data_IF_326262101511
#
_entry.id   IF_326262101511
#
_cell.length_a   1.000
_cell.length_b   1.000
_cell.length_c   1.000
_cell.angle_alpha   90.00
_cell.angle_beta   90.00
_cell.angle_gamma   90.00
#
_symmetry.space_group_name_H-M   'P 1'
#
loop_
_entity.id
_entity.type
_entity.pdbx_description
1 polymer ?
#
# COMPACT_ATOMS: atom_id res chain seq x y z
N UNK A 1 9.40 -25.10 -24.33
CA UNK A 1 9.83 -26.38 -24.44
C UNK A 1 10.57 -26.40 -26.00
N UNK A 2 9.10 -26.45 -26.83
CA UNK A 2 8.95 -26.19 -28.27
C UNK A 2 9.92 -25.08 -28.75
N UNK A 3 10.01 -23.44 -28.30
CA UNK A 3 10.41 -22.26 -28.56
C UNK A 3 12.62 -22.34 -28.05
N UNK A 4 12.49 -23.25 -27.41
CA UNK A 4 14.16 -23.62 -26.82
C UNK A 4 14.57 -24.51 -27.56
N UNK A 5 13.91 -25.77 -28.34
CA UNK A 5 14.16 -27.04 -29.11
C UNK A 5 14.49 -26.27 -30.41
N UNK A 6 14.22 -24.64 -30.85
CA UNK A 6 14.42 -24.38 -32.30
C UNK A 6 16.15 -23.58 -31.92
N UNK A 7 16.60 -23.30 -30.88
CA UNK A 7 17.97 -22.47 -30.13
C UNK A 7 18.70 -23.82 -30.13
N UNK A 8 20.10 -23.96 -31.19
CA UNK A 8 20.90 -25.07 -30.61
C UNK A 8 22.08 -25.03 -29.37
N UNK A 9 21.90 -23.87 -28.82
CA UNK A 9 22.30 -23.68 -27.59
C UNK A 9 21.44 -23.59 -26.72
N UNK A 10 20.20 -23.86 -26.66
CA UNK A 10 19.07 -24.00 -25.57
C UNK A 10 18.86 -25.56 -25.40
N UNK A 11 18.53 -26.26 -26.72
CA UNK A 11 18.08 -27.67 -27.12
C UNK A 11 18.67 -28.24 -26.15
N UNK A 12 20.17 -28.52 -25.77
CA UNK A 12 20.41 -29.38 -24.58
C UNK A 12 19.85 -29.33 -23.67
N UNK A 13 19.32 -28.53 -23.15
CA UNK A 13 19.09 -27.64 -21.57
C UNK A 13 17.58 -27.66 -21.50
N UNK A 14 16.52 -28.54 -22.37
CA UNK A 14 15.54 -28.38 -22.33
C UNK A 14 14.94 -28.92 -21.53
N UNK A 15 15.09 -29.90 -21.22
CA UNK A 15 15.04 -31.06 -20.35
C UNK A 15 15.07 -30.14 -18.67
N UNK A 16 15.87 -29.17 -18.47
CA UNK A 16 16.13 -28.72 -17.33
C UNK A 16 15.45 -27.73 -16.97
N UNK A 17 13.64 -27.13 -17.57
CA UNK A 17 12.83 -26.56 -17.63
C UNK A 17 11.92 -27.44 -16.65
N UNK A 18 11.63 -26.12 -15.57
CA UNK A 18 10.49 -27.03 -14.45
C UNK A 18 11.58 -27.90 -14.17
N UNK A 19 12.83 -28.69 -13.90
CA UNK A 19 13.65 -29.68 -12.96
C UNK A 19 13.46 -29.03 -11.18
N UNK A 20 12.75 -30.08 -11.13
CA UNK A 20 12.86 -30.07 -9.70
C UNK A 20 11.67 -29.10 -9.06
N UNK A 21 11.33 -28.50 -10.07
CA UNK A 21 10.23 -26.96 -9.03
C UNK A 21 9.06 -27.31 -9.29
N UNK A 22 8.06 -26.81 -8.17
CA UNK A 22 7.21 -27.00 -8.18
C UNK A 22 6.79 -25.58 -8.64
N UNK A 23 5.00 -25.48 -8.66
CA UNK A 23 4.15 -24.38 -9.17
C UNK A 23 5.09 -22.91 -8.40
N UNK A 24 4.88 -23.38 -7.33
CA UNK A 24 5.24 -22.43 -6.30
C UNK A 24 6.69 -22.00 -6.19
N UNK A 25 7.79 -22.65 -6.49
CA UNK A 25 8.82 -22.38 -6.78
C UNK A 25 8.94 -20.88 -7.74
N UNK A 26 7.97 -20.58 -8.81
CA UNK A 26 8.03 -19.69 -9.77
C UNK A 26 6.85 -18.64 -9.07
N UNK A 27 5.26 -18.94 -8.71
CA UNK A 27 4.42 -18.02 -8.19
C UNK A 27 4.76 -17.23 -6.93
N UNK A 28 5.92 -17.87 -6.04
CA UNK A 28 5.95 -16.78 -4.76
C UNK A 28 7.00 -16.07 -5.43
N UNK A 29 7.73 -16.15 -6.36
CA UNK A 29 9.24 -15.29 -6.97
C UNK A 29 8.26 -14.28 -7.63
N UNK A 30 7.73 -14.57 -8.54
CA UNK A 30 6.66 -13.56 -9.53
C UNK A 30 6.26 -12.60 -8.57
N UNK A 31 5.00 -13.66 -7.40
CA UNK A 31 3.90 -12.27 -6.88
C UNK A 31 5.20 -11.05 -5.31
N UNK A 32 6.12 -11.83 -4.77
CA UNK A 32 7.46 -11.49 -4.31
C UNK A 32 7.69 -10.13 -5.43
N UNK A 33 8.37 -10.25 -6.41
CA UNK A 33 8.80 -9.17 -7.28
C UNK A 33 7.37 -8.09 -7.78
N UNK A 34 6.40 -8.70 -7.81
CA UNK A 34 5.39 -7.87 -8.42
C UNK A 34 5.39 -6.63 -6.74
N UNK A 35 5.07 -7.54 -5.65
CA UNK A 35 4.65 -6.76 -4.94
C UNK A 35 5.87 -5.62 -4.43
N UNK A 36 7.45 -6.08 -4.43
CA UNK A 36 8.27 -5.51 -4.72
C UNK A 36 8.01 -3.88 -5.60
N UNK A 37 7.66 -4.02 -6.98
CA UNK A 37 7.77 -3.87 -7.93
C UNK A 37 6.10 -2.34 -7.49
N UNK A 38 5.27 -2.91 -7.10
CA UNK A 38 3.82 -1.63 -6.80
C UNK A 38 4.55 -1.02 -5.86
N UNK A 39 5.07 -1.62 -4.75
CA UNK A 39 5.82 -0.70 -3.48
C UNK A 39 6.73 0.21 -4.19
N UNK A 40 7.59 -0.29 -4.74
CA UNK A 40 8.34 1.43 -5.40
C UNK A 40 8.19 1.97 -6.28
N UNK A 41 7.13 1.53 -7.22
CA UNK A 41 7.06 2.33 -8.27
C UNK A 41 5.65 3.05 -7.97
N UNK A 42 4.94 2.38 -7.27
CA UNK A 42 3.41 3.18 -7.36
C UNK A 42 2.94 3.46 -5.93
N UNK A 43 3.39 2.90 -4.56
CA UNK A 43 3.08 2.93 -3.59
C UNK A 43 3.39 4.16 -2.90
N UNK A 44 4.86 3.98 -2.64
CA UNK A 44 5.95 4.99 -1.94
C UNK A 44 5.84 6.18 -2.71
N UNK A 45 5.73 6.52 -3.78
CA UNK A 45 5.87 7.54 -4.93
C UNK A 45 4.99 8.46 -4.36
N UNK A 46 3.68 7.90 -4.91
CA UNK A 46 1.84 8.71 -3.88
C UNK A 46 2.12 8.98 -2.76
N UNK A 47 2.49 8.36 -1.62
CA UNK A 47 2.60 8.46 -0.55
C UNK A 47 3.44 9.63 -0.45
N UNK A 48 4.98 9.52 -0.65
CA UNK A 48 5.76 10.62 -0.42
C UNK A 48 5.18 11.92 -1.31
N UNK A 49 4.08 11.59 -2.36
CA UNK A 49 3.57 13.19 -2.61
C UNK A 49 3.07 13.90 -1.70
N UNK A 50 1.77 13.22 -1.24
CA UNK A 50 0.88 13.43 -0.08
C UNK A 50 1.78 13.67 1.20
N UNK A 51 2.60 13.10 1.44
CA UNK A 51 3.68 13.80 2.59
C UNK A 51 4.04 14.98 2.33
N UNK A 52 4.59 15.50 1.08
CA UNK A 52 5.17 16.45 0.77
C UNK A 52 4.14 17.95 0.62
N UNK A 53 2.66 17.39 0.06
CA UNK A 53 1.59 18.12 -0.14
C UNK A 53 1.37 18.66 1.37
N UNK A 54 1.16 17.92 1.91
CA UNK A 54 0.68 18.04 3.51
C UNK A 54 2.15 19.05 4.60
N UNK A 55 3.33 18.89 4.36
CA UNK A 55 4.31 19.26 4.68
C UNK A 55 4.14 21.04 4.18
N UNK A 56 4.14 21.09 2.72
CA UNK A 56 3.90 22.37 2.32
C UNK A 56 2.70 22.92 3.10
N UNK A 57 1.33 22.52 3.22
CA UNK A 57 0.60 22.84 3.79
C UNK A 57 0.47 23.52 5.15
N UNK A 58 1.26 22.32 5.94
CA UNK A 58 1.62 22.86 7.54
C UNK A 58 2.82 23.80 7.85
N UNK A 59 4.17 23.68 6.65
CA UNK A 59 4.66 25.14 6.70
C UNK A 59 4.01 26.54 6.28
N UNK A 60 2.80 26.99 5.42
CA UNK A 60 2.67 27.83 5.00
C UNK A 60 1.42 28.06 5.87
N UNK A 61 0.38 26.97 7.13
CA UNK A 61 -0.44 27.63 7.89
C UNK A 61 0.05 27.73 9.35
N UNK A 62 1.43 27.78 9.69
CA UNK A 62 1.88 27.35 10.53
C UNK A 62 1.86 28.19 11.70
N UNK A 63 1.51 29.21 11.39
CA UNK A 63 1.39 30.81 12.66
C UNK A 63 -0.46 30.72 12.38
N UNK A 64 -1.23 29.92 11.34
CA UNK A 64 -2.56 30.31 11.43
C UNK A 64 -3.55 29.70 12.87
N UNK A 65 -3.93 30.42 13.64
CA UNK A 65 -4.12 30.47 14.54
C UNK A 65 -5.36 29.93 13.89
N UNK A 66 -6.27 28.36 15.03
CA UNK A 66 -7.94 27.77 14.88
C UNK A 66 -8.08 27.86 16.21
N UNK A 67 -9.24 27.59 16.47
CA UNK A 67 -9.86 26.88 17.74
C UNK A 67 -10.14 25.63 17.65
N UNK A 68 -8.80 24.69 18.64
CA UNK A 68 -8.99 23.39 18.93
C UNK A 68 -10.54 22.97 19.18
N UNK A 69 -10.85 21.80 18.90
CA UNK A 69 -12.12 20.91 19.17
C UNK A 69 -12.16 19.80 19.37
N UNK A 70 -12.44 19.53 21.06
CA UNK A 70 -12.72 18.24 21.82
C UNK A 70 -14.03 17.78 21.78
N UNK A 71 -14.30 16.46 21.43
CA UNK A 71 -15.72 16.30 21.55
C UNK A 71 -16.84 17.35 20.72
N UNK A 72 -16.14 17.60 19.61
CA UNK A 72 -16.80 18.55 19.22
C UNK A 72 -17.48 20.13 19.71
N UNK A 73 -16.63 19.65 20.94
CA UNK A 73 -16.90 21.16 21.42
C UNK A 73 -15.55 22.59 21.39
N UNK A 74 -16.16 23.50 21.74
CA UNK A 74 -15.10 24.68 21.68
C UNK A 74 -13.76 23.98 23.10
N UNK A 75 -12.81 24.56 22.56
CA UNK A 75 -11.65 24.33 23.72
C UNK A 75 -10.42 24.90 23.16
N UNK A 76 -9.68 24.67 23.65
CA UNK A 76 -8.52 25.47 23.81
C UNK A 76 -7.75 25.82 21.87
N UNK A 77 -7.00 27.50 21.90
CA UNK A 77 -6.47 27.67 20.66
C UNK A 77 -5.34 26.73 20.25
N UNK A 78 -5.22 26.17 18.85
CA UNK A 78 -4.30 25.67 18.06
C UNK A 78 -3.82 25.83 16.94
N UNK A 79 -2.93 25.40 16.20
CA UNK A 79 -2.91 25.96 14.93
C UNK A 79 -2.90 25.25 13.18
N UNK A 80 -3.72 25.54 12.44
CA UNK A 80 -4.05 24.78 11.54
C UNK A 80 -2.44 23.97 11.27
N UNK A 81 -1.64 24.63 10.98
CA UNK A 81 -0.18 24.05 10.49
C UNK A 81 0.03 22.76 11.43
N UNK A 82 0.31 23.19 12.85
CA UNK A 82 -0.27 21.87 13.61
C UNK A 82 -0.72 20.91 13.37
N UNK A 83 -2.15 21.14 12.92
CA UNK A 83 -2.93 19.72 12.81
C UNK A 83 -2.43 19.35 11.50
N UNK A 84 -2.38 19.92 10.37
CA UNK A 84 -1.68 19.54 9.48
C UNK A 84 -0.21 18.21 9.42
N UNK A 85 0.71 19.15 10.08
CA UNK A 85 1.98 18.56 10.81
C UNK A 85 1.93 16.97 11.45
N UNK A 86 0.58 17.15 12.61
CA UNK A 86 0.47 15.82 12.92
C UNK A 86 0.12 14.63 11.93
N UNK A 87 -0.44 14.72 10.96
CA UNK A 87 -0.66 14.12 9.61
C UNK A 87 0.52 14.01 8.78
N UNK A 88 1.36 14.74 8.75
CA UNK A 88 2.97 14.39 8.00
C UNK A 88 3.56 13.76 9.05
N UNK A 89 3.74 13.94 10.25
CA UNK A 89 4.96 13.21 10.94
C UNK A 89 3.95 11.87 11.24
N UNK A 90 2.55 11.44 10.81
CA UNK A 90 2.11 10.36 10.96
C UNK A 90 2.43 9.42 9.73
N UNK A 91 2.42 10.09 8.52
CA UNK A 91 2.69 9.16 7.65
C UNK A 91 4.25 8.84 7.33
N UNK A 92 4.85 9.71 7.86
CA UNK A 92 6.05 9.57 7.59
C UNK A 92 6.51 8.32 8.66
N UNK A 93 6.00 8.02 9.51
CA UNK A 93 5.93 6.95 10.40
C UNK A 93 5.68 5.53 9.62
N UNK A 94 4.88 5.47 9.33
CA UNK A 94 4.15 4.52 8.61
C UNK A 94 4.78 4.42 7.15
N UNK A 95 4.89 5.33 6.36
CA UNK A 95 6.07 4.85 5.40
C UNK A 95 7.19 4.12 5.11
N UNK A 96 7.87 4.50 6.53
CA UNK A 96 8.80 3.97 6.85
C UNK A 96 9.21 2.61 7.07
N UNK A 97 7.86 2.34 7.78
CA UNK A 97 7.36 0.88 8.62
C UNK A 97 7.20 0.24 6.80
N UNK A 98 6.67 0.18 6.42
CA UNK A 98 6.11 0.01 5.25
C UNK A 98 7.27 -0.45 4.19
N UNK A 99 8.41 0.58 4.15
CA UNK A 99 9.85 0.56 2.94
C UNK A 99 10.89 -0.79 3.85
N UNK A 100 10.36 -1.56 5.52
CA UNK A 100 11.05 -1.80 6.24
C UNK A 100 10.34 -3.57 5.79
N UNK A 101 9.24 -3.84 5.54
CA UNK A 101 8.93 -5.08 5.08
C UNK A 101 9.98 -5.85 4.02
N UNK A 102 10.33 -6.74 4.98
CA UNK A 102 11.14 -7.68 3.99
C UNK A 102 10.26 -8.53 3.15
N UNK A 103 10.68 -8.56 1.72
CA UNK A 103 9.89 -9.25 0.78
C UNK A 103 10.79 -10.64 0.30
N UNK A 104 10.32 -11.71 0.98
CA UNK A 104 10.45 -12.89 1.30
C UNK A 104 10.22 -13.68 0.04
N UNK A 105 11.67 -14.74 -0.54
CA UNK A 105 10.76 -15.89 -1.98
C UNK A 105 12.07 -17.05 -1.75
N UNK A 106 11.31 -18.06 -1.87
CA UNK A 106 11.78 -19.39 -1.79
C UNK A 106 11.97 -19.90 -3.52
N UNK A 107 13.07 -21.34 -3.26
CA UNK A 107 13.30 -21.62 -4.58
C UNK A 107 13.59 -23.44 -3.73
N UNK A 108 12.89 -24.30 -3.46
CA UNK A 108 13.38 -25.38 -2.92
C UNK A 108 13.00 -26.48 -2.88
N UNK A 109 11.55 -26.98 -3.92
CA UNK A 109 11.16 -28.32 -4.29
C UNK A 109 9.95 -27.83 -4.47
N UNK A 110 9.03 -29.04 -4.14
CA UNK A 110 7.56 -29.40 -3.85
C UNK A 110 6.78 -29.89 -2.32
N UNK A 111 7.95 -29.86 -1.25
CA UNK A 111 8.18 -29.38 0.00
C UNK A 111 8.80 -29.00 0.86
N UNK A 112 10.02 -28.03 0.22
CA UNK A 112 10.85 -27.17 0.79
C UNK A 112 12.18 -28.19 0.99
N UNK A 113 12.15 -29.06 0.90
CA UNK A 113 13.75 -30.09 0.97
C UNK A 113 14.48 -30.34 -0.48
N UNK A 114 14.69 -29.95 -1.31
CA UNK A 114 15.16 -29.89 -2.29
C UNK A 114 15.27 -31.57 -2.88
N UNK A 115 14.41 -32.08 -2.50
CA UNK A 115 14.12 -33.71 -2.63
C UNK A 115 14.15 -34.25 -4.29
N UNK A 116 13.36 -34.08 -5.26
CA UNK A 116 14.15 -34.19 -6.59
C UNK A 116 15.61 -33.93 -6.98
N UNK A 117 15.60 -32.49 -6.76
CA UNK A 117 16.96 -31.89 -6.88
C UNK A 117 18.48 -32.77 -6.56
N UNK A 118 18.36 -33.10 -5.06
CA UNK A 118 19.37 -33.80 -4.13
C UNK A 118 19.37 -35.26 -4.76
N UNK A 119 18.35 -36.11 -5.57
CA UNK A 119 18.42 -37.37 -5.92
C UNK A 119 19.29 -37.40 -7.42
N UNK A 120 18.81 -36.40 -8.11
CA UNK A 120 19.43 -35.92 -9.47
C UNK A 120 20.73 -35.58 -9.63
N UNK A 121 21.40 -35.02 -8.71
CA UNK A 121 22.53 -34.03 -8.30
C UNK A 121 22.81 -34.37 -6.89
N UNK A 122 23.18 -35.10 -6.27
CA UNK A 122 23.51 -35.21 -4.79
C UNK A 122 24.60 -34.63 -4.41
N UNK A 123 25.69 -34.08 -4.90
CA UNK A 123 27.06 -33.19 -4.99
C UNK A 123 27.01 -31.90 -4.82
N UNK A 124 26.04 -31.27 -5.26
CA UNK A 124 25.13 -29.86 -5.59
C UNK A 124 24.84 -29.53 -3.96
N UNK A 125 25.61 -28.39 -3.78
CA UNK A 125 24.84 -27.58 -2.18
C UNK A 125 23.60 -26.81 -2.82
N UNK A 126 22.47 -27.52 -2.63
CA UNK A 126 20.96 -27.08 -3.70
C UNK A 126 20.29 -25.72 -2.74
N UNK A 127 20.74 -25.51 -1.05
CA UNK A 127 20.44 -24.65 -0.05
C UNK A 127 21.29 -23.03 -0.71
N UNK A 128 22.66 -23.34 -0.51
CA UNK A 128 23.09 -22.28 -1.35
C UNK A 128 22.96 -22.14 -2.51
N UNK A 129 22.39 -22.63 -3.59
CA UNK A 129 22.01 -22.18 -5.12
C UNK A 129 20.56 -21.60 -5.33
N UNK A 130 19.92 -22.17 -4.24
CA UNK A 130 18.65 -21.49 -4.26
C UNK A 130 18.67 -20.42 -3.55
N UNK A 131 19.50 -19.90 -2.57
CA UNK A 131 19.60 -18.63 -1.52
C UNK A 131 20.19 -17.38 -2.48
N UNK A 132 21.37 -17.85 -3.53
CA UNK A 132 22.30 -17.21 -4.83
C UNK A 132 20.70 -16.85 -5.33
N UNK A 133 19.95 -17.92 -6.41
CA UNK A 133 19.16 -17.32 -7.08
C UNK A 133 18.09 -16.86 -6.78
N UNK A 134 17.36 -16.59 -5.29
CA UNK A 134 16.92 -15.51 -5.04
C UNK A 134 17.31 -14.53 -4.83
N UNK A 135 18.21 -13.76 -4.28
CA UNK A 135 19.28 -13.01 -4.21
C UNK A 135 19.78 -12.26 -5.37
N UNK A 136 19.57 -13.03 -6.16
CA UNK A 136 19.95 -12.48 -8.09
C UNK A 136 18.61 -11.78 -8.49
N UNK A 137 17.55 -12.00 -7.90
CA UNK A 137 16.66 -11.53 -8.52
C UNK A 137 15.65 -10.25 -7.37
N UNK A 138 16.83 -9.93 -6.41
CA UNK A 138 17.00 -8.76 -5.68
C UNK A 138 15.62 -8.77 -4.49
N UNK A 139 15.37 -10.18 -4.06
CA UNK A 139 14.43 -10.70 -3.21
C UNK A 139 15.47 -11.34 -1.66
N UNK A 140 15.13 -11.39 -0.36
CA UNK A 140 15.31 -11.92 0.54
C UNK A 140 15.39 -13.70 0.23
N UNK A 141 15.94 -14.21 0.57
CA UNK A 141 15.80 -15.82 0.72
C UNK A 141 15.05 -16.36 2.16
N UNK A 142 14.09 -17.47 2.21
CA UNK A 142 13.31 -18.00 3.35
C UNK A 142 14.13 -19.44 2.98
N UNK A 143 14.63 -19.47 3.81
CA UNK A 143 15.30 -20.83 3.85
C UNK A 143 14.38 -22.41 4.30
N UNK A 144 13.39 -21.77 5.09
CA UNK A 144 12.36 -22.48 6.05
C UNK A 144 11.00 -22.41 5.52
N UNK A 145 10.39 -22.89 4.34
CA UNK A 145 9.69 -22.94 3.68
C UNK A 145 8.67 -24.70 3.37
N UNK A 146 7.53 -24.44 3.12
CA UNK A 146 6.77 -25.83 2.93
C UNK A 146 6.49 -25.72 1.06
N UNK A 147 5.90 -26.04 0.59
CA UNK A 147 6.07 -25.87 -0.55
C UNK A 147 5.26 -24.98 -1.58
N UNK A 148 4.84 -23.62 -0.27
CA UNK A 148 4.53 -22.38 -0.27
C UNK A 148 5.84 -21.67 0.41
N UNK A 149 6.05 -20.32 0.08
CA UNK A 149 6.40 -19.76 0.73
C UNK A 149 5.14 -18.82 1.55
N UNK A 150 5.33 -19.08 3.38
CA UNK A 150 4.22 -19.22 4.34
C UNK A 150 3.49 -18.19 4.19
N UNK A 151 3.84 -16.26 3.36
CA UNK A 151 3.24 -15.45 2.98
C UNK A 151 3.09 -14.28 3.97
N UNK A 152 3.51 -14.72 5.49
CA UNK A 152 3.94 -13.67 6.80
C UNK A 152 3.88 -12.56 6.09
N UNK A 153 5.36 -12.24 5.46
CA UNK A 153 6.14 -11.08 5.00
C UNK A 153 4.49 -10.07 3.75
N UNK A 154 3.56 -11.10 3.57
CA UNK A 154 2.51 -10.44 2.94
C UNK A 154 1.62 -9.91 3.59
N UNK A 155 1.32 -10.50 4.91
CA UNK A 155 0.24 -10.34 6.10
C UNK A 155 1.15 -9.09 6.60
N UNK A 156 2.25 -8.66 6.91
CA UNK A 156 2.92 -7.39 7.43
C UNK A 156 3.17 -6.21 6.58
N UNK A 157 3.06 -6.62 5.12
CA UNK A 157 2.37 -5.99 3.69
C UNK A 157 1.49 -5.36 3.71
N UNK A 158 0.41 -6.03 3.97
CA UNK A 158 -1.17 -5.79 4.02
C UNK A 158 -1.47 -4.75 5.11
N UNK A 159 -1.20 -5.21 6.56
CA UNK A 159 -0.84 -4.49 7.74
C UNK A 159 -0.44 -3.09 7.74
N UNK A 160 0.59 -2.98 7.29
CA UNK A 160 1.40 -1.65 6.98
C UNK A 160 0.74 -0.75 6.18
N UNK A 161 0.03 -1.06 5.06
CA UNK A 161 -0.83 -0.66 4.33
C UNK A 161 -2.14 -0.03 4.85
N UNK A 162 -2.72 -1.15 5.21
CA UNK A 162 -3.65 -0.79 6.84
C UNK A 162 -3.75 0.33 7.06
N UNK A 163 -2.72 0.33 7.77
CA UNK A 163 -1.83 1.70 8.76
C UNK A 163 -2.44 2.85 8.00
N UNK A 164 -1.54 3.45 6.89
CA UNK A 164 -1.05 4.22 6.22
C UNK A 164 -2.91 4.70 5.57
N UNK A 165 -3.58 3.57 5.03
CA UNK A 165 -5.35 3.98 4.72
C UNK A 165 -6.02 4.18 5.74
N UNK A 166 -6.08 3.88 6.94
CA UNK A 166 -6.56 4.30 8.11
C UNK A 166 -6.15 5.49 8.33
N UNK A 167 -5.29 6.09 8.47
CA UNK A 167 -4.73 7.26 8.61
C UNK A 167 -5.36 8.44 7.86
N UNK A 168 -5.07 8.38 6.79
CA UNK A 168 -5.78 8.76 5.17
C UNK A 168 -7.02 9.13 5.80
N UNK A 169 -8.27 7.85 5.39
CA UNK A 169 -9.09 7.76 6.09
C UNK A 169 -9.64 8.82 6.99
N UNK A 170 -9.05 8.92 8.33
CA UNK A 170 -8.76 9.91 9.23
C UNK A 170 -8.60 11.15 9.02
N UNK A 171 -7.90 11.48 7.84
CA UNK A 171 -7.76 12.84 7.22
C UNK A 171 -8.44 13.34 6.63
N UNK A 172 -8.73 11.82 5.64
CA UNK A 172 -10.19 13.02 4.64
C UNK A 172 -11.62 12.96 5.52
N UNK A 173 -11.80 12.29 6.26
CA UNK A 173 -12.75 13.00 7.44
C UNK A 173 -12.81 14.34 8.42
N UNK A 174 -11.28 14.41 8.75
CA UNK A 174 -10.72 15.76 9.08
C UNK A 174 -11.30 17.16 8.05
N UNK A 175 -10.70 16.89 6.68
CA UNK A 175 -10.48 17.52 5.49
C UNK A 175 -12.48 18.10 5.78
N UNK A 176 -13.05 16.79 5.24
CA UNK A 176 -14.72 16.69 5.06
C UNK A 176 -14.77 17.81 6.14
N UNK A 177 -14.84 17.69 7.50
CA UNK A 177 -15.43 18.37 8.89
C UNK A 177 -15.09 19.98 8.41
N UNK A 178 -13.74 20.34 8.65
CA UNK A 178 -13.11 21.30 8.13
C UNK A 178 -14.23 22.04 7.04
N UNK A 179 -14.40 21.70 5.49
CA UNK A 179 -15.48 22.12 4.59
C UNK A 179 -16.63 22.29 5.26
N UNK A 180 -17.28 21.29 6.63
CA UNK A 180 -18.55 21.32 6.77
C UNK A 180 -18.70 22.99 8.23
N UNK A 181 -17.48 23.44 8.47
CA UNK A 181 -17.13 24.47 9.67
C UNK A 181 -17.06 26.03 8.38
N UNK A 182 -16.33 25.34 7.26
CA UNK A 182 -16.56 26.40 6.45
C UNK A 182 -14.86 27.14 6.77
N UNK A 183 -14.06 26.29 7.25
CA UNK A 183 -12.63 26.76 7.19
C UNK A 183 -11.73 26.50 6.54
N UNK A 184 -12.24 25.58 5.20
CA UNK A 184 -12.01 24.88 4.01
C UNK A 184 -12.47 25.49 3.00
N UNK A 185 -11.76 26.24 1.86
CA UNK A 185 -12.84 26.36 0.69
C UNK A 185 -12.16 25.46 -0.08
N UNK A 186 -12.91 25.05 -1.01
CA UNK A 186 -13.43 24.44 -2.23
C UNK A 186 -12.73 25.05 -3.58
N UNK A 187 -11.89 24.82 -4.23
CA UNK A 187 -11.78 25.35 -5.75
C UNK A 187 -12.55 24.58 -7.00
N UNK A 188 -13.31 24.52 -8.00
CA UNK A 188 -13.89 24.17 -8.91
C UNK A 188 -12.54 24.19 -10.44
N UNK A 189 -12.42 22.84 -10.23
CA UNK A 189 -11.58 23.25 -11.50
C UNK A 189 -12.30 23.17 -13.05
N UNK A 190 -11.73 23.27 -13.82
CA UNK A 190 -12.68 23.70 -15.01
C UNK A 190 -12.89 22.47 -15.54
N UNK A 191 -14.44 22.48 -15.74
CA UNK A 191 -15.14 21.47 -16.50
C UNK A 191 -15.44 20.32 -15.13
N UNK A 192 -15.86 21.05 -14.07
CA UNK A 192 -15.96 20.25 -13.12
C UNK A 192 -17.24 20.94 -12.38
N UNK A 193 -18.37 19.81 -11.61
CA UNK A 193 -19.59 20.44 -11.29
C UNK A 193 -20.08 19.98 -10.22
N UNK A 194 -19.57 20.83 -9.17
CA UNK A 194 -19.68 21.45 -7.72
C UNK A 194 -20.94 20.58 -7.25
N UNK A 195 -22.10 20.74 -7.61
CA UNK A 195 -23.34 20.15 -7.38
C UNK A 195 -24.04 19.84 -8.33
N UNK A 196 -24.77 18.53 -8.46
CA UNK A 196 -25.89 18.66 -10.08
C UNK A 196 -27.04 19.09 -9.84
N UNK A 197 -27.62 19.51 -8.42
CA UNK A 197 -28.48 20.48 -8.13
C UNK A 197 -28.40 21.99 -7.75
N UNK A 198 -27.59 21.84 -6.79
CA UNK A 198 -27.43 22.85 -5.86
C UNK A 198 -26.16 23.53 -6.22
N UNK A 199 -26.63 24.65 -7.42
CA UNK A 199 -25.08 25.44 -7.94
C UNK A 199 -24.12 25.99 -6.91
N UNK A 200 -24.60 26.36 -5.79
CA UNK A 200 -24.16 27.28 -4.60
C UNK A 200 -23.08 26.50 -3.48
N UNK A 201 -23.11 25.35 -3.98
CA UNK A 201 -22.58 24.25 -3.04
C UNK A 201 -21.19 23.23 -3.54
N UNK A 202 -20.29 23.56 -3.33
CA UNK A 202 -19.24 22.53 -3.74
C UNK A 202 -19.30 21.17 -2.93
N UNK A 203 -19.56 19.97 -3.75
CA UNK A 203 -18.86 18.79 -2.04
C UNK A 203 -18.00 18.28 -2.30
N UNK A 204 -17.31 17.99 -1.31
CA UNK A 204 -16.10 16.78 -0.53
C UNK A 204 -16.17 15.73 -1.43
N UNK A 205 -16.33 15.35 -3.17
CA UNK A 205 -16.22 14.04 -3.47
C UNK A 205 -14.86 13.59 -3.72
N UNK A 206 -13.63 14.45 -3.64
CA UNK A 206 -12.84 13.48 -3.27
C UNK A 206 -12.10 13.43 -2.50
N UNK A 207 -12.64 13.45 -1.16
CA UNK A 207 -12.28 13.23 0.17
C UNK A 207 -13.24 11.79 0.19
N UNK A 208 -14.45 11.89 0.22
CA UNK A 208 -15.46 11.25 0.04
C UNK A 208 -15.36 9.44 -0.40
N UNK A 209 -14.73 9.72 -1.96
CA UNK A 209 -14.45 8.94 -2.94
C UNK A 209 -12.99 8.18 -2.36
N UNK A 210 -11.83 8.80 -1.86
CA UNK A 210 -11.04 8.40 -1.24
C UNK A 210 -11.47 7.38 0.19
N UNK A 211 -12.11 7.92 1.16
CA UNK A 211 -12.32 7.03 2.10
C UNK A 211 -13.14 5.82 1.51
N UNK A 212 -14.14 5.90 0.15
CA UNK A 212 -14.74 4.54 0.31
C UNK A 212 -13.54 3.65 -0.28
N UNK A 213 -12.97 4.10 -1.46
CA UNK A 213 -11.99 3.02 -1.74
C UNK A 213 -11.06 2.80 -0.69
N UNK A 214 -10.49 3.35 0.39
CA UNK A 214 -9.36 3.17 1.63
C UNK A 214 -10.08 1.72 1.90
N UNK A 215 -11.63 2.18 2.68
CA UNK A 215 -12.11 1.28 3.12
C UNK A 215 -12.23 -0.24 2.72
N UNK A 216 -12.64 -0.07 1.38
CA UNK A 216 -12.81 -1.55 0.40
C UNK A 216 -11.03 -2.05 0.96
N UNK A 217 -10.42 -1.30 0.27
CA UNK A 217 -9.10 -1.79 0.27
C UNK A 217 -8.73 -2.21 1.61
N UNK A 218 -9.06 -1.55 2.92
CA UNK A 218 -8.55 -2.21 4.30
C UNK A 218 -8.99 -3.78 3.95
N UNK A 219 -10.80 -3.35 3.68
CA UNK A 219 -11.00 -5.02 3.82
C UNK A 219 -10.55 -5.59 3.41
N UNK A 220 -10.26 -5.73 1.87
CA UNK A 220 -9.08 -6.89 1.09
C UNK A 220 -8.19 -6.99 2.10
N UNK A 221 -7.29 -6.08 2.55
CA UNK A 221 -5.84 -6.20 2.99
C UNK A 221 -6.07 -6.79 4.46
N UNK A 222 -7.02 -6.76 4.94
CA UNK A 222 -7.15 -7.24 6.57
C UNK A 222 -7.71 -8.85 6.16
N UNK A 223 -8.47 -9.15 4.89
CA UNK A 223 -8.72 -10.75 4.79
C UNK A 223 -7.44 -11.27 4.42
N UNK A 224 -6.25 -10.79 3.76
CA UNK A 224 -5.44 -11.20 3.28
C UNK A 224 -4.22 -11.77 4.31
N UNK A 225 -4.01 -10.47 5.30
CA UNK A 225 -3.30 -10.52 6.30
C UNK A 225 -3.81 -12.06 7.66
N UNK A 226 -4.85 -11.87 7.47
CA UNK A 226 -5.43 -13.03 8.14
C UNK A 226 -5.75 -14.33 7.64
N UNK A 227 -5.39 -14.70 6.58
CA UNK A 227 -6.27 -16.06 5.94
C UNK A 227 -4.71 -16.44 5.12
N UNK A 228 -3.64 -15.68 4.48
CA UNK A 228 -2.95 -16.26 3.50
C UNK A 228 -1.54 -16.39 4.25
N UNK A 229 -1.54 -16.32 5.68
CA UNK A 229 -0.28 -17.08 6.96
C UNK A 229 -0.99 -18.45 7.00
N UNK A 230 -2.10 -18.66 7.04
CA UNK A 230 -2.32 -20.31 7.27
C UNK A 230 -2.77 -21.02 6.01
N UNK A 231 -1.68 -22.10 5.94
CA UNK A 231 -2.05 -23.07 5.31
C UNK A 231 -2.15 -24.59 5.74
N UNK A 232 -2.71 -25.38 5.06
CA UNK A 232 -2.76 -27.10 5.73
C UNK A 232 -1.18 -27.67 5.71
N UNK A 233 -0.94 -28.26 6.45
CA UNK A 233 0.51 -29.16 6.12
C UNK A 233 1.16 -28.49 4.54
N UNK A 234 1.77 -28.99 4.23
CA UNK A 234 3.06 -28.78 3.46
C UNK A 234 2.04 -27.55 2.23
N UNK A 235 0.91 -27.61 1.83
CA UNK A 235 -0.18 -27.06 1.14
C UNK A 235 -1.40 -26.97 0.93
N UNK A 236 -2.26 -25.78 1.11
CA UNK A 236 -3.48 -25.69 0.25
C UNK A 236 -3.69 -24.97 -0.68
N UNK A 237 -4.80 -24.80 -1.54
CA UNK A 237 -5.16 -24.11 -2.54
C UNK A 237 -5.89 -22.41 -2.05
N UNK A 238 -6.04 -22.53 -0.59
CA UNK A 238 -6.67 -20.77 -0.70
C UNK A 238 -6.04 -19.85 -0.67
N UNK A 239 -4.66 -19.45 -1.02
CA UNK A 239 -3.65 -18.88 -1.15
C UNK A 239 -3.96 -18.38 -2.52
N UNK A 240 -4.30 -19.06 -3.83
CA UNK A 240 -4.10 -19.32 -5.19
C UNK A 240 -5.41 -17.82 -5.11
N UNK A 241 -6.35 -18.00 -4.94
CA UNK A 241 -7.63 -17.26 -4.88
C UNK A 241 -7.14 -16.13 -4.54
N UNK A 242 -6.89 -15.96 -3.23
CA UNK A 242 -6.35 -14.65 -2.63
C UNK A 242 -5.48 -13.92 -3.23
N UNK A 243 -4.51 -14.39 -3.41
CA UNK A 243 -3.61 -13.64 -4.23
C UNK A 243 -3.64 -13.33 -5.38
N UNK A 244 -4.66 -13.78 -6.22
CA UNK A 244 -5.16 -12.99 -7.57
C UNK A 244 -5.92 -12.18 -7.23
N UNK A 245 -6.55 -11.53 -6.09
CA UNK A 245 -6.99 -10.47 -5.88
C UNK A 245 -6.43 -9.01 -5.11
N UNK A 246 -5.10 -9.28 -4.77
CA UNK A 246 -3.86 -8.50 -4.51
C UNK A 246 -4.03 -6.98 -5.15
N UNK A 247 -4.23 -7.45 -6.54
CA UNK A 247 -3.96 -6.14 -7.80
C UNK A 247 -5.49 -5.09 -7.21
N UNK A 248 -6.81 -5.80 -7.19
CA UNK A 248 -7.48 -5.25 -6.74
C UNK A 248 -7.83 -4.24 -5.76
N UNK A 249 -6.82 -4.59 -4.54
CA UNK A 249 -6.47 -3.69 -3.08
C UNK A 249 -5.91 -2.97 -3.52
N UNK A 250 -4.84 -2.78 -4.65
CA UNK A 250 -3.99 -1.90 -5.03
C UNK A 250 -4.16 -0.91 -5.81
N UNK A 251 -5.56 -1.81 -6.63
CA UNK A 251 -6.03 -0.38 -7.14
C UNK A 251 -7.25 0.38 -6.40
N UNK A 252 -8.23 0.05 -5.53
CA UNK A 252 -8.43 1.02 -4.42
C UNK A 252 -7.70 1.94 -4.02
N UNK A 253 -6.47 1.16 -3.36
CA UNK A 253 -5.53 2.49 -2.73
C UNK A 253 -4.78 3.70 -3.61
N UNK A 254 -4.60 3.26 -5.02
CA UNK A 254 -4.53 3.88 -5.93
C UNK A 254 -5.13 5.10 -6.22
N UNK A 255 -6.31 4.75 -6.49
CA UNK A 255 -7.61 5.65 -6.83
C UNK A 255 -7.63 6.78 -5.73
N UNK A 256 -7.58 6.26 -4.54
CA UNK A 256 -7.70 6.74 -2.68
C UNK A 256 -7.05 7.91 -3.04
N UNK A 257 -5.55 7.88 -3.30
CA UNK A 257 -4.33 8.24 -2.92
C UNK A 257 -4.54 9.81 -3.77
N UNK A 258 -4.80 9.19 -5.67
CA UNK A 258 -4.69 10.30 -6.13
C UNK A 258 -6.05 11.24 -5.60
N UNK A 259 -7.18 10.55 -5.13
CA UNK A 259 -8.65 11.02 -5.18
C UNK A 259 -7.98 12.05 -3.83
N UNK A 260 -7.41 12.11 -3.00
CA UNK A 260 -6.94 12.31 -2.16
C UNK A 260 -6.48 13.83 -2.01
N UNK A 261 -5.03 13.39 -2.53
CA UNK A 261 -4.37 14.63 -3.70
C UNK A 261 -5.04 15.44 -4.07
N UNK A 262 -5.64 15.14 -4.78
CA UNK A 262 -6.44 16.26 -5.89
C UNK A 262 -7.86 17.11 -4.83
N UNK A 263 -8.24 16.73 -3.93
CA UNK A 263 -9.11 17.03 -2.66
C UNK A 263 -8.07 18.35 -2.36
N UNK A 264 -6.95 18.05 -1.46
CA UNK A 264 -5.82 18.57 -1.33
C UNK A 264 -5.56 19.47 -1.91
N UNK A 265 -4.99 19.50 -3.15
CA UNK A 265 -4.94 20.60 -3.95
C UNK A 265 -6.27 21.49 -4.48
N UNK A 266 -7.73 21.48 -3.76
CA UNK A 266 -8.19 22.20 -4.40
C UNK A 266 -8.68 23.00 -2.84
N UNK A 267 -8.38 22.79 -1.98
CA UNK A 267 -8.62 23.08 -0.54
C UNK A 267 -7.82 24.62 -0.52
N UNK A 268 -8.56 25.80 0.15
CA UNK A 268 -7.95 26.72 0.44
C UNK A 268 -7.82 27.07 1.81
N UNK A 269 -7.52 27.56 2.65
CA UNK A 269 -7.75 28.07 4.17
C UNK A 269 -8.19 29.02 4.56
N UNK A 270 -9.39 29.41 4.78
CA UNK A 270 -10.06 31.08 4.84
C UNK A 270 -9.40 31.16 6.62
N UNK A 271 -8.25 31.86 6.75
CA UNK A 271 -8.24 32.54 8.07
C UNK A 271 -8.74 33.71 8.70
N UNK A 272 -9.51 34.22 8.30
CA UNK A 272 -10.80 35.14 8.62
C UNK A 272 -11.83 34.37 9.24
N UNK A 273 -12.02 33.21 8.63
CA UNK A 273 -13.01 32.32 9.41
C UNK A 273 -12.89 31.90 10.46
N UNK A 274 -11.89 31.18 10.49
CA UNK A 274 -10.69 30.65 11.77
C UNK A 274 -10.61 31.81 13.09
N UNK A 275 -10.02 32.77 12.52
CA UNK A 275 -9.70 33.76 13.53
C UNK A 275 -11.74 34.25 14.02
N UNK A 276 -12.18 34.26 12.62
CA UNK A 276 -13.47 34.34 14.31
C UNK A 276 -14.01 33.65 14.77
N UNK A 277 -14.13 32.61 14.75
CA UNK A 277 -14.28 31.31 15.38
C UNK A 277 -13.76 31.24 16.77
N UNK A 278 -12.22 31.60 16.96
CA UNK A 278 -11.73 31.55 17.83
C UNK A 278 -11.79 33.06 18.52
N UNK A 279 -12.39 33.95 18.06
CA UNK A 279 -12.93 35.41 19.03
C UNK A 279 -13.92 35.29 19.32
N UNK A 280 -14.76 34.51 18.88
CA UNK A 280 -16.09 33.94 19.26
C UNK A 280 -16.53 33.12 20.29
N UNK A 281 -15.19 32.57 21.07
CA UNK A 281 -15.20 31.67 22.31
C UNK A 281 -13.99 31.77 23.15
#
# INVERSE_FOLDING_TARGET
KEKLAENSELKPICEFIHFGCTSEDINNLAYALMLKEVRQKHLLPHIEQLINHLRKLARQYASCAMLGRTHGQAAVPTTMGKELANFTQRLIAQQKLLTQVTILGKFNGAVGNYNAHRIAYPDINWPKLGQEFVLSLGLNWNAYTTQIEPHDYIAEYCDSLKRINTLLIHLAADCWGYISLGYFKQRIKKGEVGSSTMPHKINPIDFENAEGNLSLANSLYQHFANTLPISRWQRDLRDSTLLRNLGTAFAHNLIAYKSLLQGLEKISIDEIKLKQDLDQH
#
